data_IF_380579190595
#
_entry.id   IF_380579190595
#
_cell.length_a   1.000
_cell.length_b   1.000
_cell.length_c   1.000
_cell.angle_alpha   90.00
_cell.angle_beta   90.00
_cell.angle_gamma   90.00
#
_symmetry.space_group_name_H-M   'P 1'
#
loop_
_entity.id
_entity.type
_entity.pdbx_description
1 polymer ?
#
# COMPACT_ATOMS: atom_id res chain seq x y z
N UNK A 1 -14.52 10.35 -5.56
CA UNK A 1 -15.01 11.15 -4.67
C UNK A 1 -15.20 10.76 -3.22
N UNK A 2 -16.94 9.75 -3.27
CA UNK A 2 -17.58 9.39 -2.04
C UNK A 2 -16.51 8.55 -1.21
N UNK A 3 -15.94 7.42 -2.18
CA UNK A 3 -15.20 6.91 -1.59
C UNK A 3 -13.92 6.81 -0.57
N UNK A 4 -13.20 7.72 -1.34
CA UNK A 4 -11.92 8.73 -0.41
C UNK A 4 -12.23 9.73 0.25
N UNK A 5 -13.51 10.13 0.41
CA UNK A 5 -14.39 10.66 1.70
C UNK A 5 -14.66 9.63 2.97
N UNK A 6 -15.11 8.18 3.13
CA UNK A 6 -15.12 7.38 3.58
C UNK A 6 -14.33 6.89 4.28
N UNK A 7 -13.56 6.29 3.31
CA UNK A 7 -12.43 5.65 3.72
C UNK A 7 -11.05 6.29 4.32
N UNK A 8 -11.03 7.73 4.37
CA UNK A 8 -9.62 8.23 4.80
C UNK A 8 -9.69 8.55 6.47
N UNK A 9 -10.76 9.05 6.68
CA UNK A 9 -10.67 9.16 8.23
C UNK A 9 -10.59 8.07 8.89
N UNK A 10 -11.08 7.03 8.87
CA UNK A 10 -10.33 5.77 9.39
C UNK A 10 -9.54 5.35 8.95
N UNK A 11 -8.58 5.09 7.74
CA UNK A 11 -7.38 5.19 7.45
C UNK A 11 -6.64 6.11 8.69
N UNK A 12 -7.06 7.23 8.29
CA UNK A 12 -5.91 8.27 8.99
C UNK A 12 -5.22 7.67 10.47
N UNK A 13 -6.72 7.55 11.14
CA UNK A 13 -6.93 7.04 12.55
C UNK A 13 -5.97 5.56 12.76
N UNK A 14 -5.80 4.57 12.29
CA UNK A 14 -5.34 3.25 12.00
C UNK A 14 -4.10 3.83 11.67
N UNK A 15 -3.47 4.06 10.89
CA UNK A 15 -2.00 4.31 10.20
C UNK A 15 -1.03 4.99 11.56
N UNK A 16 -2.08 6.02 12.05
CA UNK A 16 -1.43 6.69 13.44
C UNK A 16 -1.24 5.74 13.91
N UNK A 17 -1.75 4.83 14.66
CA UNK A 17 -2.28 4.14 15.57
C UNK A 17 -0.99 2.76 15.35
N UNK A 18 -0.97 2.18 14.03
CA UNK A 18 -0.34 1.02 13.52
C UNK A 18 1.31 1.51 13.28
N UNK A 19 1.36 3.09 12.68
CA UNK A 19 3.02 4.00 12.68
C UNK A 19 3.36 3.77 14.19
N UNK A 20 3.41 3.97 14.88
CA UNK A 20 3.26 3.91 16.03
C UNK A 20 3.85 2.55 17.17
N UNK A 21 2.69 2.07 16.86
CA UNK A 21 3.09 0.50 17.43
C UNK A 21 4.26 -0.32 16.32
N UNK A 22 4.39 0.44 15.14
CA UNK A 22 5.12 -0.71 14.65
C UNK A 22 7.04 -0.55 15.14
N UNK A 23 7.32 0.68 15.96
CA UNK A 23 8.41 1.14 16.03
C UNK A 23 8.90 0.31 17.51
N UNK A 24 7.73 -0.44 18.16
CA UNK A 24 7.27 -1.58 19.54
C UNK A 24 7.47 -3.08 19.12
N UNK A 25 7.75 -3.14 17.85
CA UNK A 25 7.32 -4.50 17.32
C UNK A 25 9.09 -4.96 16.53
N UNK A 26 9.45 -5.96 16.69
CA UNK A 26 10.22 -6.92 16.29
C UNK A 26 10.32 -6.68 14.53
N UNK A 27 11.31 -6.59 13.92
CA UNK A 27 11.37 -6.56 12.32
C UNK A 27 11.11 -7.64 12.05
N UNK A 28 10.99 -9.14 12.71
CA UNK A 28 10.54 -10.18 12.13
C UNK A 28 8.93 -10.49 12.18
N UNK A 29 8.59 -10.21 13.38
CA UNK A 29 7.10 -9.99 12.99
C UNK A 29 6.38 -9.36 11.52
N UNK A 30 6.91 -8.11 11.26
CA UNK A 30 6.57 -7.09 10.75
C UNK A 30 7.52 -7.97 9.46
N UNK A 31 8.34 -8.32 9.35
CA UNK A 31 8.43 -9.04 7.87
C UNK A 31 7.72 -10.53 7.53
N UNK A 32 7.40 -11.62 8.97
CA UNK A 32 6.06 -12.49 8.79
C UNK A 32 4.77 -11.99 7.95
N UNK A 33 4.23 -10.95 8.52
CA UNK A 33 3.31 -10.35 8.22
C UNK A 33 3.08 -10.24 6.94
N UNK A 34 3.96 -9.19 6.75
CA UNK A 34 4.14 -8.54 4.77
C UNK A 34 4.36 -9.91 3.88
N UNK A 35 5.07 -10.80 4.41
CA UNK A 35 5.36 -11.89 3.50
C UNK A 35 3.94 -12.74 3.21
N UNK A 36 3.00 -12.99 4.24
CA UNK A 36 1.52 -13.89 4.44
C UNK A 36 0.70 -12.90 3.68
N UNK A 37 1.06 -11.51 3.65
CA UNK A 37 -0.01 -10.42 3.24
C UNK A 37 0.52 -10.26 1.26
N UNK A 38 1.81 -10.58 1.15
CA UNK A 38 2.28 -10.56 -0.20
C UNK A 38 1.41 -12.15 -0.97
N UNK A 39 1.89 -13.09 0.00
CA UNK A 39 0.53 -14.39 -0.62
C UNK A 39 -0.76 -14.35 -0.70
N UNK A 40 -1.34 -13.28 -0.03
CA UNK A 40 -2.79 -13.06 -0.40
C UNK A 40 -3.01 -12.38 -1.47
N UNK A 41 -2.27 -11.50 -1.56
CA UNK A 41 -2.22 -10.25 -2.65
C UNK A 41 -2.06 -11.23 -4.02
N UNK A 42 -0.83 -12.09 -4.23
CA UNK A 42 -0.72 -12.96 -5.30
C UNK A 42 -1.97 -13.98 -5.70
N UNK A 43 -2.28 -14.13 -4.78
CA UNK A 43 -3.62 -15.38 -5.11
C UNK A 43 -4.64 -14.50 -5.35
N UNK A 44 -5.03 -12.79 -4.94
CA UNK A 44 -6.04 -12.24 -4.91
C UNK A 44 -5.72 -11.71 -6.79
N UNK A 45 -4.78 -11.42 -7.36
CA UNK A 45 -4.57 -11.76 -8.38
C UNK A 45 -4.53 -12.77 -9.22
N UNK A 46 -4.23 -13.49 -8.98
CA UNK A 46 -4.59 -14.74 -9.76
C UNK A 46 -6.06 -14.96 -10.26
N UNK A 47 -6.75 -15.05 -8.57
CA UNK A 47 -7.80 -15.49 -8.86
C UNK A 47 -8.41 -14.22 -9.67
N UNK A 48 -8.17 -12.99 -9.78
CA UNK A 48 -9.07 -12.07 -10.76
C UNK A 48 -8.94 -11.79 -11.78
N UNK A 49 -7.68 -12.55 -12.47
CA UNK A 49 -7.26 -12.59 -13.99
C UNK A 49 -7.92 -13.96 -14.38
N UNK A 50 -9.14 -14.81 -13.78
CA UNK A 50 -10.24 -15.53 -14.23
C UNK A 50 -10.99 -14.66 -14.99
N UNK A 51 -11.65 -15.46 -16.64
CA UNK A 51 -12.03 -14.87 -17.65
C UNK A 51 -13.71 -13.84 -17.14
N UNK A 52 -14.64 -14.75 -16.09
CA UNK A 52 -15.81 -14.63 -15.78
C UNK A 52 -15.47 -13.43 -14.74
N UNK A 53 -14.49 -13.74 -14.07
CA UNK A 53 -14.34 -12.39 -13.06
C UNK A 53 -14.00 -11.38 -13.45
N UNK A 54 -13.22 -11.26 -14.79
CA UNK A 54 -13.12 -9.87 -15.65
C UNK A 54 -14.47 -9.07 -16.28
N UNK A 55 -15.28 -10.09 -16.87
CA UNK A 55 -16.57 -9.71 -17.51
C UNK A 55 -17.38 -9.15 -16.24
N UNK A 56 -17.39 -9.31 -14.65
CA UNK A 56 -18.00 -9.13 -13.97
C UNK A 56 -17.40 -7.37 -13.64
N UNK A 57 -16.39 -7.49 -13.56
CA UNK A 57 -15.64 -6.19 -13.03
C UNK A 57 -15.79 -4.91 -13.98
N UNK A 58 -16.63 -5.42 -15.69
CA UNK A 58 -16.48 -4.71 -16.91
C UNK A 58 -18.06 -4.13 -16.60
N UNK A 59 -18.56 -5.08 -16.34
CA UNK A 59 -19.98 -4.85 -15.47
C UNK A 59 -20.56 -3.96 -14.30
N UNK A 60 -19.40 -4.33 -12.98
CA UNK A 60 -19.47 -3.41 -11.82
C UNK A 60 -19.16 -1.81 -12.14
N UNK A 61 -19.33 -1.68 -13.41
CA UNK A 61 -18.62 0.16 -13.57
C UNK A 61 -20.32 1.23 -12.94
N UNK A 62 -21.52 0.96 -12.99
CA UNK A 62 -22.25 1.19 -12.74
C UNK A 62 -22.74 1.75 -10.92
N UNK A 63 -22.41 0.42 -10.21
CA UNK A 63 -23.22 0.20 -9.43
C UNK A 63 -22.15 0.42 -8.23
N UNK A 64 -21.11 1.07 -8.17
CA UNK A 64 -20.35 1.16 -6.79
C UNK A 64 -20.75 1.89 -5.34
N UNK A 65 -21.32 0.91 -4.30
CA UNK A 65 -21.77 0.74 -3.35
C UNK A 65 -20.73 0.74 -2.26
N UNK A 66 -20.40 2.03 -2.04
CA UNK A 66 -19.17 2.19 -1.23
C UNK A 66 -20.17 2.61 0.52
N UNK A 67 -20.44 1.58 1.21
CA UNK A 67 -21.27 2.19 1.76
C UNK A 67 -20.21 2.65 3.25
N UNK A 68 -20.56 3.03 4.47
CA UNK A 68 -19.32 3.38 5.22
C UNK A 68 -19.02 1.92 6.04
N UNK A 69 -19.69 0.97 6.40
CA UNK A 69 -19.40 -0.75 7.27
C UNK A 69 -18.11 -0.78 6.09
N UNK A 70 -18.46 -0.90 4.90
CA UNK A 70 -17.42 -1.07 3.67
C UNK A 70 -16.51 -0.61 3.48
N UNK A 71 -16.59 0.90 3.70
CA UNK A 71 -15.25 1.64 3.63
C UNK A 71 -14.87 2.00 4.62
N UNK A 72 -15.21 1.40 6.04
CA UNK A 72 -14.21 1.10 7.32
C UNK A 72 -13.61 0.57 7.44
N UNK A 73 -14.08 -0.83 6.91
CA UNK A 73 -13.37 -2.17 6.52
C UNK A 73 -11.93 -2.03 5.58
N UNK A 74 -12.24 -1.50 5.01
CA UNK A 74 -11.22 -0.94 3.47
C UNK A 74 -10.02 -0.06 4.07
N UNK A 75 -10.60 1.10 4.87
CA UNK A 75 -9.56 1.64 5.41
C UNK A 75 -9.00 1.58 6.76
N UNK A 76 -9.33 0.56 7.59
CA UNK A 76 -9.12 0.23 8.86
C UNK A 76 -7.92 -0.98 8.52
N UNK A 77 -8.21 -1.93 8.01
CA UNK A 77 -6.90 -2.87 7.40
C UNK A 77 -5.65 -2.05 6.25
N UNK A 78 -6.55 -1.33 5.09
CA UNK A 78 -4.98 -0.72 4.27
C UNK A 78 -4.13 0.38 5.51
N UNK A 79 -5.00 0.99 6.29
CA UNK A 79 -4.32 2.08 7.36
C UNK A 79 -3.34 1.42 8.32
N UNK A 80 -3.77 0.14 9.01
CA UNK A 80 -3.06 -0.68 9.98
C UNK A 80 -1.90 -1.35 9.13
N UNK A 81 -1.99 -2.06 8.07
CA UNK A 81 -1.20 -2.11 7.24
C UNK A 81 -0.18 -1.21 6.05
N UNK A 82 -0.45 0.30 6.44
CA UNK A 82 0.11 0.69 5.80
C UNK A 82 1.45 1.67 6.91
N UNK A 83 0.99 1.11 8.12
CA UNK A 83 1.60 1.89 9.58
C UNK A 83 2.51 0.96 9.73
N UNK A 84 2.00 -0.50 9.69
CA UNK A 84 2.60 -1.44 10.61
C UNK A 84 4.20 -1.32 9.14
N UNK A 85 3.72 -1.20 7.66
CA UNK A 85 4.76 -1.81 6.70
C UNK A 85 5.58 -0.74 5.92
N UNK A 86 4.91 0.23 6.45
CA UNK A 86 5.27 1.65 5.98
C UNK A 86 5.34 1.65 4.54
N UNK A 87 4.83 1.20 3.57
CA UNK A 87 4.59 0.90 2.04
C UNK A 87 3.26 2.06 1.58
N UNK A 88 2.75 2.66 2.45
CA UNK A 88 1.73 3.67 2.33
C UNK A 88 0.36 3.06 1.63
N UNK A 89 0.08 1.55 2.05
CA UNK A 89 -1.30 1.42 1.68
C UNK A 89 -1.68 0.72 0.32
N UNK A 90 -1.15 1.53 -0.27
CA UNK A 90 -1.41 1.36 -1.59
C UNK A 90 -1.52 0.06 -2.52
N UNK A 91 -0.53 -1.12 -2.25
CA UNK A 91 -0.56 -2.48 -2.50
C UNK A 91 -2.07 -3.35 -2.10
N UNK A 92 -2.31 -2.88 -0.74
CA UNK A 92 -3.56 -3.56 -0.19
C UNK A 92 -4.43 -2.40 -0.62
N UNK A 93 -4.83 -1.58 -0.62
CA UNK A 93 -6.16 -0.76 -0.92
C UNK A 93 -6.62 -1.03 -2.45
N UNK A 94 -5.76 -0.85 -3.18
CA UNK A 94 -6.45 -1.02 -4.43
C UNK A 94 -7.55 -2.40 -4.83
N UNK A 95 -6.93 -3.89 -4.23
CA UNK A 95 -7.58 -4.91 -4.47
C UNK A 95 -8.71 -4.93 -2.96
N UNK A 96 -8.31 -4.06 -2.26
CA UNK A 96 -9.59 -4.38 -0.78
C UNK A 96 -11.08 -3.25 -1.38
N UNK A 97 -10.84 -1.82 -2.09
CA UNK A 97 -11.49 -1.10 -2.58
C UNK A 97 -11.65 -1.67 -4.06
N UNK A 98 -11.29 -2.75 -4.48
CA UNK A 98 -12.18 -2.92 -5.81
C UNK A 98 -13.22 -4.24 -5.52
N UNK A 99 -12.43 -4.91 -4.50
CA UNK A 99 -13.27 -6.32 -3.83
C UNK A 99 -14.60 -5.62 -2.78
N UNK A 100 -14.12 -4.91 -2.03
CA UNK A 100 -14.99 -4.41 -1.01
C UNK A 100 -15.67 -3.82 -0.94
N UNK A 101 -15.48 -2.38 -1.44
CA UNK A 101 -16.03 -1.35 -1.85
C UNK A 101 -16.61 -1.72 -3.72
N UNK A 102 -16.36 -2.42 -4.43
CA UNK A 102 -16.80 -3.24 -5.67
C UNK A 102 -16.76 -1.75 -6.58
N UNK A 103 -15.33 -1.36 -6.67
CA UNK A 103 -15.25 -0.13 -7.65
C UNK A 103 -14.14 -0.69 -8.70
N UNK A 104 -14.90 -0.55 -9.51
CA UNK A 104 -13.98 -0.73 -11.28
C UNK A 104 -12.27 -0.24 -10.82
N UNK A 105 -11.58 -1.17 -11.25
CA UNK A 105 -9.86 -1.51 -11.14
C UNK A 105 -9.49 0.39 -11.16
N UNK A 106 -10.00 0.89 -12.77
CA UNK A 106 -9.20 2.65 -12.82
C UNK A 106 -9.67 3.22 -11.53
N UNK A 107 -11.15 3.40 -11.12
CA UNK A 107 -11.37 4.09 -9.93
C UNK A 107 -10.65 4.17 -8.94
N UNK A 108 -10.58 1.80 -8.18
CA UNK A 108 -10.11 2.28 -6.97
C UNK A 108 -8.44 2.21 -7.39
N UNK A 109 -7.86 1.89 -8.29
CA UNK A 109 -5.91 2.95 -8.55
C UNK A 109 -6.07 4.03 -8.09
N UNK A 110 -7.12 5.31 -8.69
CA UNK A 110 -6.64 6.54 -8.51
C UNK A 110 -7.76 7.21 -7.44
N UNK A 111 -8.50 6.15 -6.35
CA UNK A 111 -9.13 6.64 -5.09
C UNK A 111 -8.23 5.67 -3.85
N UNK A 112 -7.20 5.25 -4.49
CA UNK A 112 -5.88 4.30 -3.59
C UNK A 112 -5.32 5.42 -3.52
N UNK A 113 -4.34 6.22 -5.06
CA UNK A 113 -3.90 6.40 -4.97
C UNK A 113 -4.37 8.20 -4.23
N UNK A 114 -5.31 8.73 -4.21
CA UNK A 114 -5.56 9.74 -3.45
C UNK A 114 -5.27 9.55 -1.95
N UNK A 115 -6.02 8.16 -1.04
CA UNK A 115 -5.85 7.93 0.08
C UNK A 115 -4.54 7.98 0.38
N UNK A 116 -3.24 7.43 -0.33
CA UNK A 116 -2.24 7.23 -0.09
C UNK A 116 -1.08 8.13 0.07
N UNK A 117 -1.50 9.23 -0.54
CA UNK A 117 -1.17 10.96 -0.77
C UNK A 117 -1.27 11.59 0.81
N UNK A 118 -2.44 11.04 1.60
CA UNK A 118 -2.99 11.36 2.81
C UNK A 118 -2.68 10.80 4.09
N UNK A 119 -2.69 10.01 3.65
CA UNK A 119 -2.05 8.58 4.90
C UNK A 119 -0.47 8.75 4.66
N UNK A 120 -0.14 8.92 3.86
CA UNK A 120 1.77 8.31 3.52
C UNK A 120 2.17 9.97 4.66
N UNK A 121 1.48 11.31 4.06
CA UNK A 121 2.29 12.40 4.72
C UNK A 121 1.86 12.21 6.47
N UNK A 122 0.95 11.90 6.90
CA UNK A 122 0.55 11.71 8.32
C UNK A 122 1.81 10.48 8.83
N UNK A 123 1.58 9.12 7.92
CA UNK A 123 2.76 8.35 8.29
C UNK A 123 4.26 8.62 8.59
N UNK A 124 3.97 9.24 7.71
CA UNK A 124 5.73 10.20 7.66
C UNK A 124 5.61 10.67 8.81
N UNK A 125 5.29 11.96 9.03
CA UNK A 125 5.06 13.06 10.45
C UNK A 125 5.53 11.79 11.26
N UNK A 126 4.32 11.34 11.56
CA UNK A 126 4.59 9.95 12.96
C UNK A 126 6.04 9.68 12.73
N UNK A 127 6.45 8.90 11.85
CA UNK A 127 7.74 8.31 11.60
C UNK A 127 8.76 9.23 12.06
N UNK A 128 9.07 10.61 11.62
CA UNK A 128 9.61 11.36 11.29
C UNK A 128 10.06 11.98 13.00
N UNK A 129 8.79 12.33 13.61
CA UNK A 129 8.53 12.78 15.32
C UNK A 129 9.37 11.70 15.88
N UNK A 130 9.24 10.30 16.06
CA UNK A 130 9.84 9.05 16.54
C UNK A 130 11.49 8.86 15.99
N UNK A 131 11.49 9.34 14.99
CA UNK A 131 13.27 9.23 14.44
C UNK A 131 14.51 9.13 15.29
N UNK A 132 13.87 10.52 15.96
CA UNK A 132 15.03 10.91 17.46
C UNK A 132 15.41 10.12 18.14
N UNK A 133 14.24 9.66 18.81
CA UNK A 133 14.56 8.64 19.95
C UNK A 133 15.48 6.67 18.83
N UNK A 134 14.98 6.78 18.00
CA UNK A 134 15.82 5.30 17.13
C UNK A 134 16.96 5.40 17.06
N UNK A 135 17.23 7.12 16.69
CA UNK A 135 18.68 7.25 16.04
C UNK A 135 19.27 7.28 17.79
N UNK A 136 19.29 7.56 18.57
CA UNK A 136 20.03 7.97 19.89
C UNK A 136 20.10 6.44 20.24
N UNK A 137 19.34 5.23 19.93
CA UNK A 137 19.14 4.13 20.72
C UNK A 137 20.28 3.23 19.39
N UNK A 138 20.53 3.72 18.35
CA UNK A 138 21.09 2.75 17.65
C UNK A 138 22.22 3.44 17.44
N UNK A 139 22.62 4.41 18.10
CA UNK A 139 24.44 4.53 18.03
C UNK A 139 25.05 5.07 16.49
N UNK A 140 24.13 5.28 15.50
CA UNK A 140 24.10 5.89 14.21
C UNK A 140 24.62 7.14 14.40
N UNK A 141 25.61 7.73 13.92
CA UNK A 141 26.00 9.62 13.70
C UNK A 141 24.68 10.07 12.56
N UNK A 142 23.66 9.22 11.88
CA UNK A 142 22.68 9.75 11.15
C UNK A 142 21.81 11.03 11.57
N UNK A 143 22.10 12.03 11.35
CA UNK A 143 21.06 13.27 11.47
C UNK A 143 19.70 13.44 10.95
N UNK A 144 19.16 13.79 11.41
CA UNK A 144 17.66 13.60 10.64
C UNK A 144 17.31 14.02 9.34
N UNK A 145 18.33 15.49 8.67
CA UNK A 145 18.39 16.41 7.89
C UNK A 145 18.84 15.24 6.95
N UNK A 146 19.59 14.60 7.16
CA UNK A 146 19.73 13.43 5.79
C UNK A 146 18.89 12.74 5.21
N UNK A 147 18.09 12.05 6.40
CA UNK A 147 16.61 11.70 5.62
C UNK A 147 16.02 12.65 5.33
N UNK A 148 15.82 13.64 5.24
CA UNK A 148 14.61 14.79 4.77
C UNK A 148 15.54 15.30 3.45
N UNK A 149 16.80 15.22 3.11
CA UNK A 149 17.69 15.45 2.03
C UNK A 149 17.60 14.22 1.28
N UNK A 150 17.72 13.01 1.15
CA UNK A 150 17.37 12.11 0.55
C UNK A 150 15.78 11.70 0.34
N UNK A 151 14.90 12.15 1.15
CA UNK A 151 13.47 12.58 0.37
C UNK A 151 13.25 13.58 -0.93
N UNK A 152 13.49 14.42 -0.43
CA UNK A 152 13.22 16.21 -1.20
C UNK A 152 14.02 15.64 -2.47
N UNK A 153 15.24 14.85 -2.87
CA UNK A 153 15.47 13.98 -3.81
C UNK A 153 15.07 13.40 -4.77
N UNK A 154 13.91 12.26 -4.30
CA UNK A 154 13.18 11.40 -4.57
C UNK A 154 12.62 12.21 -5.12
N UNK A 155 11.39 13.17 -4.68
CA UNK A 155 10.58 14.15 -5.36
C UNK A 155 10.10 14.36 -6.52
N UNK A 156 11.31 14.67 -7.07
CA UNK A 156 10.81 15.32 -8.88
C UNK A 156 11.10 13.91 -9.52
N UNK A 157 11.76 12.91 -9.23
CA UNK A 157 11.76 11.47 -9.44
C UNK A 157 9.86 11.12 -9.36
N UNK A 158 9.73 10.64 -8.35
CA UNK A 158 7.96 10.55 -7.94
C UNK A 158 7.04 11.42 -8.57
N UNK A 159 7.40 12.80 -9.09
CA UNK A 159 6.10 13.50 -9.95
C UNK A 159 6.28 13.04 -11.24
N UNK A 160 7.59 13.13 -11.79
CA UNK A 160 8.04 12.32 -13.33
C UNK A 160 7.24 10.82 -13.52
N UNK A 161 7.69 10.02 -12.46
CA UNK A 161 7.25 8.71 -12.77
C UNK A 161 5.62 8.48 -12.39
N UNK A 162 4.82 9.04 -11.72
CA UNK A 162 3.54 9.18 -11.13
C UNK A 162 2.96 9.94 -12.64
N UNK A 163 3.42 11.28 -13.12
CA UNK A 163 2.52 11.40 -13.85
C UNK A 163 2.56 10.51 -15.38
N UNK A 164 4.08 9.66 -15.43
CA UNK A 164 3.67 9.29 -16.93
C UNK A 164 3.34 7.55 -16.76
N UNK A 165 2.83 7.25 -15.28
CA UNK A 165 2.24 6.11 -14.69
C UNK A 165 0.75 6.32 -14.95
N UNK A 166 0.24 7.48 -14.71
CA UNK A 166 -1.19 7.74 -14.54
C UNK A 166 -1.75 8.34 -16.37
N UNK A 167 -0.43 8.45 -16.86
CA UNK A 167 -0.93 8.46 -18.65
C UNK A 167 -1.10 7.02 -18.92
N UNK A 168 -0.41 6.31 -18.53
CA UNK A 168 0.32 5.02 -19.07
C UNK A 168 -1.08 4.06 -18.49
N UNK A 169 -1.46 3.86 -17.40
CA UNK A 169 -2.61 3.66 -16.99
C UNK A 169 -4.12 3.83 -17.47
N UNK A 170 -4.08 4.85 -18.25
CA UNK A 170 -4.97 4.96 -19.28
C UNK A 170 -4.95 4.16 -20.23
N UNK A 171 -4.33 4.32 -20.92
CA UNK A 171 -3.49 3.82 -22.33
C UNK A 171 -3.74 2.12 -22.40
N UNK A 172 -3.37 1.40 -21.18
CA UNK A 172 -3.09 0.14 -21.07
C UNK A 172 -4.23 -0.83 -20.62
N UNK A 173 -4.33 -2.01 -21.19
CA UNK A 173 -5.90 -2.70 -20.85
C UNK A 173 -5.78 -3.24 -19.48
N UNK A 174 -6.75 -3.21 -18.50
CA UNK A 174 -7.04 -3.99 -17.02
C UNK A 174 -6.34 -4.81 -17.07
N UNK A 175 -6.09 -5.89 -18.13
CA UNK A 175 -5.59 -7.18 -17.77
C UNK A 175 -4.18 -7.16 -17.60
N UNK A 176 -3.33 -6.44 -18.41
CA UNK A 176 -2.08 -5.64 -18.75
C UNK A 176 -1.40 -5.44 -17.45
N UNK A 177 -2.68 -4.36 -16.67
CA UNK A 177 -1.70 -3.82 -15.36
C UNK A 177 -2.17 -4.43 -14.42
N UNK A 178 -2.92 -5.69 -14.22
CA UNK A 178 -3.10 -6.88 -13.38
C UNK A 178 -1.99 -7.70 -13.61
N UNK A 179 -1.91 -8.37 -14.81
CA UNK A 179 -0.78 -9.17 -14.79
C UNK A 179 0.97 -8.83 -14.52
N UNK A 180 0.59 -7.49 -15.21
CA UNK A 180 2.47 -6.65 -14.21
C UNK A 180 2.38 -6.57 -13.36
N UNK A 181 1.49 -6.72 -12.22
CA UNK A 181 1.23 -6.27 -11.16
C UNK A 181 1.42 -7.45 -10.22
N UNK A 182 1.02 -8.58 -10.65
CA UNK A 182 1.02 -9.88 -10.30
C UNK A 182 2.60 -10.20 -10.26
N UNK A 183 3.16 -10.13 -11.40
CA UNK A 183 4.61 -10.28 -11.65
C UNK A 183 5.40 -9.76 -10.76
N UNK A 184 5.37 -8.34 -10.59
CA UNK A 184 6.04 -7.55 -9.29
C UNK A 184 5.60 -7.97 -7.95
N UNK A 185 4.34 -8.33 -7.60
CA UNK A 185 4.08 -8.66 -6.46
C UNK A 185 4.78 -10.30 -5.56
N UNK A 186 5.35 -11.38 -7.46
CA UNK A 186 5.53 -12.44 -6.96
C UNK A 186 7.13 -12.16 -7.14
N UNK A 187 7.71 -11.53 -7.61
CA UNK A 187 9.36 -11.32 -7.48
C UNK A 187 9.64 -10.69 -6.35
N UNK A 188 8.79 -9.86 -5.46
CA UNK A 188 9.10 -9.03 -4.42
C UNK A 188 8.80 -10.24 -2.88
N UNK A 189 7.43 -10.93 -3.30
CA UNK A 189 7.32 -12.38 -2.66
C UNK A 189 8.83 -13.65 -2.51
N UNK A 190 8.77 -13.38 -3.79
CA UNK A 190 10.32 -14.43 -3.91
C UNK A 190 11.57 -13.84 -3.63
N UNK A 191 11.47 -12.58 -3.79
CA UNK A 191 12.96 -12.06 -2.86
C UNK A 191 13.52 -12.20 -1.47
N UNK A 192 11.96 -12.10 -0.72
CA UNK A 192 12.04 -11.66 0.37
C UNK A 192 11.78 -13.21 0.65
N UNK A 193 11.13 -14.04 0.49
CA UNK A 193 11.64 -15.21 0.81
C UNK A 193 13.41 -15.84 1.01
N UNK A 194 13.72 -15.45 -0.07
CA UNK A 194 15.07 -15.67 -0.35
C UNK A 194 16.10 -15.19 0.91
N UNK A 195 15.93 -13.98 0.89
CA UNK A 195 15.86 -13.18 1.93
C UNK A 195 16.44 -13.76 3.67
N UNK A 196 14.73 -13.97 3.72
CA UNK A 196 14.47 -14.93 4.72
C UNK A 196 15.45 -16.52 5.07
N UNK A 197 15.05 -17.17 4.11
CA UNK A 197 15.99 -18.46 3.88
C UNK A 197 17.72 -18.21 4.26
N UNK A 198 17.84 -16.84 3.90
CA UNK A 198 19.40 -16.70 3.94
C UNK A 198 20.10 -16.44 5.06
N UNK A 199 18.86 -15.45 5.74
CA UNK A 199 19.11 -15.33 6.96
C UNK A 199 19.14 -16.51 8.40
N UNK A 200 18.00 -17.76 8.17
CA UNK A 200 18.33 -18.67 8.79
C UNK A 200 19.02 -20.20 8.21
N UNK A 201 19.83 -19.78 7.55
CA UNK A 201 20.94 -20.70 6.84
C UNK A 201 22.23 -20.72 7.50
N UNK A 202 22.52 -18.80 7.92
CA UNK A 202 23.68 -18.35 8.57
C UNK A 202 23.69 -18.00 9.79
#
# INVERSE_FOLDING_TARGET
>A
MRAVKRVLPVSIVCISVAAWLSNQLEAAYLEAGFGLFLIWVLWDQISALRPHQLEKEMQQGENSNTTWPRASITGGISGTAAGLLGIGGGLIQVPLLNRVCRLPLRKAIGSSSAIMFFTAIIGATVKDVSLPDIISDSGTDMHTSHAVIGALLLVPGALAGGWLGAKLSGAISVKAIRSVFALLVAWAAFKMFYSSASVLLF
#
